data_IF_415472113552
#
_entry.id   IF_415472113552
#
_cell.length_a   1.000
_cell.length_b   1.000
_cell.length_c   1.000
_cell.angle_alpha   90.00
_cell.angle_beta   90.00
_cell.angle_gamma   90.00
#
_symmetry.space_group_name_H-M   'P 1'
#
loop_
_entity.id
_entity.type
_entity.pdbx_description
1 polymer ?
#
# COMPACT_ATOMS: atom_id res chain seq x y z
N UNK A 1 14.68 83.33 43.22
CA UNK A 1 14.49 83.45 41.71
C UNK A 1 14.85 81.66 41.55
N UNK A 2 13.51 81.09 41.21
CA UNK A 2 14.35 79.91 41.40
C UNK A 2 14.11 78.87 39.33
N UNK A 3 15.17 78.51 39.22
CA UNK A 3 14.88 78.17 37.67
C UNK A 3 14.55 76.54 38.24
N UNK A 4 12.96 76.41 37.36
CA UNK A 4 12.78 74.45 37.65
C UNK A 4 13.83 73.96 36.63
N UNK A 5 14.22 72.98 36.08
CA UNK A 5 14.66 71.96 35.24
C UNK A 5 13.59 71.38 34.50
N UNK A 6 13.50 71.41 33.23
CA UNK A 6 12.80 70.62 32.89
C UNK A 6 13.06 69.69 31.88
N UNK A 7 13.21 67.93 32.79
CA UNK A 7 13.58 66.58 32.26
C UNK A 7 12.54 66.12 30.81
N UNK A 8 13.53 66.23 30.08
CA UNK A 8 12.69 65.45 28.83
C UNK A 8 12.91 64.62 28.67
N UNK A 9 12.03 63.10 28.59
CA UNK A 9 12.13 61.94 28.65
C UNK A 9 12.25 61.60 27.10
N UNK A 10 13.32 60.64 26.67
CA UNK A 10 13.44 60.47 25.63
C UNK A 10 13.15 59.03 25.31
N UNK A 11 11.72 58.74 25.05
CA UNK A 11 11.30 57.15 24.83
C UNK A 11 11.63 56.98 23.72
N UNK A 12 12.58 56.23 23.34
CA UNK A 12 13.35 55.49 22.02
C UNK A 12 12.18 53.78 21.38
N UNK A 13 11.72 54.50 20.65
CA UNK A 13 10.63 52.99 20.02
C UNK A 13 11.96 52.02 19.05
N UNK A 14 12.37 50.53 20.42
CA UNK A 14 13.08 49.72 19.32
C UNK A 14 12.00 48.70 18.91
N UNK A 15 11.92 48.95 17.20
CA UNK A 15 11.64 48.34 16.55
C UNK A 15 11.94 46.89 16.40
N UNK A 16 11.90 45.95 16.88
CA UNK A 16 12.21 44.73 16.41
C UNK A 16 11.06 43.74 15.01
N UNK A 17 12.12 44.01 14.04
CA UNK A 17 11.69 43.09 12.71
C UNK A 17 11.74 41.83 13.20
N UNK A 18 10.39 41.04 13.50
CA UNK A 18 10.70 39.38 13.31
C UNK A 18 10.51 39.10 11.97
N UNK A 19 11.58 38.71 11.41
CA UNK A 19 11.84 38.11 10.38
C UNK A 19 10.46 36.32 10.37
N UNK A 20 9.16 36.51 9.75
CA UNK A 20 8.74 35.38 9.93
C UNK A 20 9.44 34.18 9.23
N UNK A 21 10.19 33.17 9.59
CA UNK A 21 10.56 32.03 8.87
C UNK A 21 9.08 31.17 8.47
N UNK A 22 8.54 31.03 7.26
CA UNK A 22 7.93 30.51 6.71
C UNK A 22 8.74 28.82 6.27
N UNK A 23 7.77 28.09 7.57
CA UNK A 23 8.26 26.46 6.63
C UNK A 23 7.69 26.22 5.94
N UNK A 24 8.22 25.36 5.21
CA UNK A 24 7.56 24.66 3.95
C UNK A 24 7.15 23.62 4.35
N UNK A 25 6.31 22.88 4.54
CA UNK A 25 6.07 21.59 4.96
C UNK A 25 6.58 20.58 3.11
N UNK A 26 7.93 19.88 3.64
CA UNK A 26 8.28 18.98 2.74
C UNK A 26 7.37 17.96 2.90
N UNK A 27 6.70 17.26 1.51
CA UNK A 27 6.20 16.16 1.40
C UNK A 27 6.94 15.25 1.72
N UNK A 28 7.04 14.63 3.06
CA UNK A 28 7.58 13.31 3.27
C UNK A 28 7.02 12.25 2.32
N UNK A 29 8.12 12.02 1.16
CA UNK A 29 7.80 10.70 -0.05
C UNK A 29 8.20 9.89 0.99
N UNK A 30 7.02 8.72 1.07
CA UNK A 30 7.18 7.12 1.55
C UNK A 30 8.41 6.45 0.45
N UNK A 31 9.23 5.49 1.02
CA UNK A 31 9.73 4.80 -0.08
C UNK A 31 8.58 4.19 -1.37
N UNK A 32 9.50 3.95 -2.46
CA UNK A 32 8.92 3.38 -3.53
C UNK A 32 8.23 2.19 -3.63
N UNK A 33 6.99 1.97 -4.27
CA UNK A 33 6.61 0.32 -4.00
C UNK A 33 6.88 -0.40 -4.30
N UNK A 34 8.14 -0.47 -5.49
CA UNK A 34 9.39 -1.28 -6.09
C UNK A 34 10.32 -1.59 -4.63
N UNK A 35 10.78 -0.88 -3.49
CA UNK A 35 11.80 -0.51 -2.68
C UNK A 35 10.73 -1.34 -1.66
N UNK A 36 9.31 -1.00 -1.23
CA UNK A 36 9.03 -1.73 -0.42
C UNK A 36 8.78 -3.17 -0.44
N UNK A 37 8.27 -3.52 -1.90
CA UNK A 37 8.21 -5.39 -2.15
C UNK A 37 9.42 -5.79 -2.05
N UNK A 38 10.80 -5.13 -2.31
CA UNK A 38 12.19 -5.51 -2.16
C UNK A 38 12.64 -6.17 -0.29
N UNK A 39 12.17 -4.62 0.41
CA UNK A 39 12.30 -5.10 1.90
C UNK A 39 11.62 -5.46 2.86
N UNK A 40 10.41 -5.73 2.10
CA UNK A 40 8.84 -6.24 2.94
C UNK A 40 8.48 -7.63 2.20
N UNK A 41 8.46 -7.86 1.24
CA UNK A 41 8.28 -9.34 0.29
C UNK A 41 8.77 -10.18 -0.36
N UNK A 42 9.99 -9.95 -1.00
CA UNK A 42 10.77 -10.17 -1.91
C UNK A 42 11.59 -11.02 -0.81
N UNK A 43 11.93 -11.04 0.30
CA UNK A 43 12.88 -12.60 0.91
C UNK A 43 12.08 -13.95 1.06
N UNK A 44 10.63 -13.59 0.80
CA UNK A 44 9.85 -14.71 0.61
C UNK A 44 8.99 -14.89 -0.96
N UNK A 45 8.56 -13.89 -1.44
CA UNK A 45 7.86 -14.16 -2.70
C UNK A 45 8.99 -14.07 -4.13
N UNK A 46 10.63 -13.76 -3.52
CA UNK A 46 11.40 -13.79 -4.70
C UNK A 46 11.41 -12.25 -5.76
N UNK A 47 12.13 -12.18 -6.72
CA UNK A 47 12.60 -10.74 -7.08
C UNK A 47 11.59 -10.99 -7.95
N UNK A 48 11.30 -12.16 -9.29
CA UNK A 48 10.10 -12.58 -9.71
C UNK A 48 8.78 -12.81 -9.21
N UNK A 49 8.55 -13.13 -8.20
CA UNK A 49 7.53 -13.43 -7.45
C UNK A 49 7.06 -14.98 -7.94
N UNK A 50 8.11 -15.43 -8.01
CA UNK A 50 7.94 -17.09 -8.62
C UNK A 50 7.61 -17.72 -6.60
N UNK A 51 8.29 -16.94 -5.81
CA UNK A 51 8.09 -17.35 -4.46
C UNK A 51 8.59 -19.27 -4.31
N UNK A 52 8.29 -19.74 -3.03
CA UNK A 52 8.51 -20.78 -3.17
C UNK A 52 6.84 -22.10 -2.90
N UNK A 53 6.27 -22.38 -3.91
CA UNK A 53 5.26 -23.35 -3.68
C UNK A 53 5.32 -24.52 -2.45
N UNK A 54 4.34 -25.61 -1.86
CA UNK A 54 3.30 -24.65 -1.99
C UNK A 54 3.48 -23.68 -0.55
N UNK A 55 4.53 -23.18 0.07
CA UNK A 55 4.39 -22.70 1.55
C UNK A 55 4.48 -21.08 0.98
N UNK A 56 5.41 -20.66 0.20
CA UNK A 56 4.86 -19.20 -0.22
C UNK A 56 4.45 -19.74 -1.56
N UNK A 57 3.15 -18.68 -2.10
CA UNK A 57 2.51 -18.88 -3.43
C UNK A 57 3.51 -17.89 -4.39
N UNK A 58 3.02 -18.63 -5.44
CA UNK A 58 3.68 -17.57 -7.09
C UNK A 58 2.44 -16.44 -7.03
N UNK A 59 2.90 -15.55 -7.52
CA UNK A 59 2.17 -14.63 -7.83
C UNK A 59 1.71 -14.95 -9.30
N UNK A 60 2.81 -15.55 -10.36
CA UNK A 60 2.53 -15.39 -11.58
C UNK A 60 0.86 -15.99 -11.80
N UNK A 61 -0.08 -15.95 -12.29
CA UNK A 61 -1.40 -16.35 -13.07
C UNK A 61 -2.16 -16.88 -11.52
N UNK A 62 -2.23 -15.79 -10.72
CA UNK A 62 -2.45 -16.24 -9.05
C UNK A 62 -3.18 -14.83 -8.21
N UNK A 63 -2.17 -14.49 -8.84
CA UNK A 63 -2.46 -12.61 -7.70
C UNK A 63 -3.70 -11.86 -7.88
N UNK A 64 -3.89 -11.59 -9.52
CA UNK A 64 -5.10 -11.28 -9.97
C UNK A 64 -6.27 -12.29 -9.88
N UNK A 65 -6.65 -13.57 -9.53
CA UNK A 65 -7.36 -14.09 -9.76
C UNK A 65 -8.53 -13.87 -8.49
N UNK A 66 -7.55 -13.20 -7.44
CA UNK A 66 -8.12 -13.04 -6.72
C UNK A 66 -9.06 -11.58 -6.50
N UNK A 67 -8.68 -10.96 -7.74
CA UNK A 67 -9.26 -9.65 -8.01
C UNK A 67 -11.40 -9.98 -8.54
N UNK A 68 -11.36 -10.96 -8.67
CA UNK A 68 -12.51 -12.12 -9.93
C UNK A 68 -13.29 -12.31 -8.47
N UNK A 69 -13.23 -12.64 -7.55
CA UNK A 69 -13.74 -13.24 -6.39
C UNK A 69 -14.26 -12.65 -5.26
N UNK A 70 -15.56 -12.38 -4.49
CA UNK A 70 -16.62 -11.36 -3.65
C UNK A 70 -15.15 -11.80 -1.98
N UNK A 71 -14.48 -10.77 -1.85
CA UNK A 71 -14.26 -10.96 -0.23
C UNK A 71 -12.02 -10.78 -0.88
N UNK A 72 -11.67 -11.20 -2.07
CA UNK A 72 -10.56 -11.82 -2.44
C UNK A 72 -9.84 -10.47 -2.28
N UNK A 73 -10.02 -9.32 -3.14
CA UNK A 73 -9.38 -7.66 -2.49
C UNK A 73 -9.12 -8.01 -0.79
N UNK A 74 -9.84 -8.03 -0.05
CA UNK A 74 -9.59 -8.26 1.33
C UNK A 74 -8.87 -9.27 1.25
N UNK A 75 -8.56 -9.91 0.95
CA UNK A 75 -7.70 -11.46 1.62
C UNK A 75 -6.23 -10.82 1.07
N UNK A 76 -5.83 -10.32 -0.26
CA UNK A 76 -4.79 -9.85 -0.40
C UNK A 76 -4.23 -8.16 0.78
N UNK A 77 -4.88 -7.74 1.31
CA UNK A 77 -4.50 -6.54 2.30
C UNK A 77 -4.65 -7.35 3.32
N UNK A 78 -5.14 -8.08 3.86
CA UNK A 78 -4.83 -9.46 4.70
C UNK A 78 -3.69 -10.35 5.49
N UNK A 79 -3.54 -10.34 4.44
CA UNK A 79 -2.50 -11.47 4.49
C UNK A 79 -1.08 -11.53 5.15
N UNK A 80 -0.37 -12.08 6.04
CA UNK A 80 0.38 -12.00 7.05
C UNK A 80 1.76 -11.05 6.59
N UNK A 81 1.98 -11.24 5.23
CA UNK A 81 3.07 -10.16 4.55
C UNK A 81 2.52 -8.83 4.29
N UNK A 82 1.34 -8.57 3.85
CA UNK A 82 0.42 -7.50 3.76
C UNK A 82 0.48 -6.63 5.14
N UNK A 83 -0.16 -7.25 6.11
CA UNK A 83 -0.75 -6.73 7.85
C UNK A 83 0.48 -6.45 8.57
N UNK A 84 1.49 -7.04 8.69
CA UNK A 84 2.54 -7.39 9.11
C UNK A 84 3.55 -6.40 8.90
N UNK A 85 3.42 -5.70 7.35
CA UNK A 85 4.66 -4.93 7.01
C UNK A 85 4.47 -3.51 7.87
N UNK A 86 5.45 -2.90 8.23
CA UNK A 86 5.46 -1.62 8.81
C UNK A 86 5.00 -0.30 8.14
N UNK A 87 3.72 -0.66 6.91
CA UNK A 87 3.75 0.16 6.18
C UNK A 87 2.35 1.11 6.64
N UNK A 88 2.20 2.33 6.36
CA UNK A 88 0.58 2.84 6.64
C UNK A 88 0.08 2.07 5.33
N UNK A 89 -1.14 2.42 5.54
CA UNK A 89 -2.30 2.21 4.34
C UNK A 89 -2.57 3.05 2.77
N UNK A 90 -1.78 3.95 2.97
CA UNK A 90 -1.18 4.82 1.57
C UNK A 90 -0.60 3.74 0.71
N UNK A 91 0.82 3.42 1.70
CA UNK A 91 2.22 2.48 1.09
C UNK A 91 1.34 1.21 0.78
N UNK A 92 0.85 0.81 1.36
CA UNK A 92 -0.10 -0.90 1.03
C UNK A 92 -0.79 -1.14 -0.24
N UNK A 93 -1.61 0.26 -0.59
CA UNK A 93 -2.64 0.43 -1.93
C UNK A 93 -1.52 0.66 -2.65
N UNK A 94 -0.26 1.94 -2.91
CA UNK A 94 0.67 1.78 -3.76
C UNK A 94 1.17 0.70 -4.12
N UNK A 95 1.89 -0.02 -3.19
CA UNK A 95 2.56 -1.52 -2.87
C UNK A 95 1.81 -2.76 -3.62
N UNK A 96 0.40 -2.60 -3.56
CA UNK A 96 -0.06 -3.93 -3.80
C UNK A 96 -1.19 -3.63 -5.54
N UNK A 97 -1.29 -2.33 -5.91
CA UNK A 97 -1.34 -1.71 -6.91
C UNK A 97 0.00 -2.30 -8.02
N UNK A 98 1.43 -1.66 -7.35
CA UNK A 98 2.50 -2.06 -8.28
C UNK A 98 2.81 -3.65 -8.22
N UNK A 99 2.66 -4.48 -7.46
CA UNK A 99 2.73 -5.80 -7.73
C UNK A 99 1.60 -6.73 -8.55
N UNK A 100 0.54 -5.84 -8.32
CA UNK A 100 -0.58 -6.58 -9.63
C UNK A 100 -0.19 -6.18 -10.90
N UNK A 101 0.27 -4.59 -11.60
CA UNK A 101 0.77 -4.41 -12.59
C UNK A 101 1.83 -4.71 -13.06
N UNK A 102 2.90 -5.33 -12.02
CA UNK A 102 4.14 -6.16 -12.23
C UNK A 102 4.25 -7.59 -12.13
N UNK A 103 3.37 -8.11 -11.84
CA UNK A 103 3.39 -9.95 -11.53
C UNK A 103 2.52 -10.29 -12.55
N UNK A 104 1.04 -9.33 -12.82
CA UNK A 104 0.02 -10.07 -13.39
C UNK A 104 -0.54 -9.04 -15.03
N UNK A 105 1.11 -8.66 -15.33
CA UNK A 105 0.48 -7.91 -16.60
C UNK A 105 -0.11 -8.42 -17.90
N UNK A 106 -0.15 -9.11 -17.85
CA UNK A 106 -0.63 -10.44 -18.82
C UNK A 106 -1.97 -10.75 -18.62
N UNK A 107 -2.88 -10.63 -17.47
CA UNK A 107 -3.73 -11.29 -16.75
C UNK A 107 -4.77 -9.98 -15.97
N UNK A 108 -4.23 -8.87 -16.17
CA UNK A 108 -4.73 -7.63 -15.00
C UNK A 108 -5.86 -7.09 -16.14
N UNK A 109 -6.81 -6.62 -15.40
CA UNK A 109 -8.00 -6.62 -16.64
C UNK A 109 -7.90 -5.12 -17.26
N UNK A 110 -8.18 -4.43 -17.93
CA UNK A 110 -8.06 -2.91 -18.30
C UNK A 110 -8.83 -2.23 -17.75
N UNK A 111 -10.17 -2.50 -16.93
CA UNK A 111 -10.95 -1.80 -16.00
C UNK A 111 -10.54 -1.93 -14.63
N UNK A 112 -9.53 -2.39 -14.34
CA UNK A 112 -8.97 -2.60 -13.08
C UNK A 112 -8.79 -1.54 -12.55
N UNK A 113 -9.20 -1.57 -10.98
CA UNK A 113 -9.49 -0.51 -10.02
C UNK A 113 -7.99 -0.51 -9.21
N UNK A 114 -7.86 0.20 -9.61
CA UNK A 114 -6.66 0.46 -8.12
C UNK A 114 -7.07 0.43 -6.43
N UNK A 115 -6.40 -0.02 -5.61
CA UNK A 115 -6.98 -0.49 -4.23
C UNK A 115 -6.36 1.12 -4.00
N UNK A 116 -7.03 1.98 -2.95
CA UNK A 116 -7.35 3.29 -2.64
C UNK A 116 -6.39 3.16 -0.60
N UNK A 117 -6.27 4.01 -0.26
CA UNK A 117 -5.56 3.94 1.42
C UNK A 117 -7.24 3.70 2.27
N UNK A 118 -8.18 4.37 1.49
CA UNK A 118 -9.61 4.10 2.56
C UNK A 118 -9.82 2.98 2.20
N UNK A 119 -9.91 2.42 1.15
CA UNK A 119 -9.76 0.66 0.82
C UNK A 119 -9.52 -0.11 1.82
N UNK A 120 -7.75 -0.31 1.85
CA UNK A 120 -6.80 -0.73 2.72
C UNK A 120 -7.67 -0.68 4.10
N UNK A 121 -7.36 1.04 4.37
CA UNK A 121 -7.61 1.13 5.85
C UNK A 121 -9.09 0.06 6.59
N UNK A 122 -9.91 0.14 5.65
CA UNK A 122 -11.18 -0.66 5.90
C UNK A 122 -11.09 -2.35 6.28
N UNK A 123 -10.08 -2.59 4.91
CA UNK A 123 -9.79 -3.99 5.67
C UNK A 123 -8.99 -4.51 6.41
N UNK A 124 -7.61 -3.55 6.73
CA UNK A 124 -7.26 -3.73 8.17
C UNK A 124 -7.56 -3.89 9.46
N UNK A 125 -8.72 -3.52 9.24
CA UNK A 125 -9.14 -2.89 10.37
C UNK A 125 -10.19 -4.15 10.93
N UNK A 126 -9.99 -5.45 10.28
CA UNK A 126 -10.87 -6.82 10.10
C UNK A 126 -9.45 -8.00 10.58
N UNK A 127 -9.95 -9.13 11.57
CA UNK A 127 -9.09 -10.33 11.39
C UNK A 127 -8.90 -10.95 10.52
N UNK A 128 -7.71 -11.29 9.93
CA UNK A 128 -7.49 -12.75 9.23
C UNK A 128 -6.94 -13.93 10.13
N UNK A 129 -7.72 -14.56 10.53
CA UNK A 129 -7.66 -15.65 11.66
C UNK A 129 -6.62 -16.72 10.83
N UNK A 130 -7.16 -17.11 9.81
CA UNK A 130 -6.43 -18.55 9.15
C UNK A 130 -6.80 -18.34 7.72
N UNK A 131 -5.59 -17.59 7.07
CA UNK A 131 -5.35 -17.39 5.71
C UNK A 131 -5.15 -18.56 4.79
N UNK A 132 -4.85 -19.76 4.96
CA UNK A 132 -4.57 -21.10 4.17
C UNK A 132 -6.16 -21.09 4.10
N UNK A 133 -7.01 -21.26 5.28
CA UNK A 133 -8.39 -21.50 4.88
C UNK A 133 -9.19 -20.86 4.14
N UNK A 134 -8.78 -19.65 4.54
CA UNK A 134 -9.53 -18.39 3.57
C UNK A 134 -9.17 -18.16 1.70
N UNK A 135 -7.87 -18.64 1.91
CA UNK A 135 -7.10 -18.72 0.28
C UNK A 135 -7.88 -19.77 -0.25
N UNK A 136 -8.37 -21.25 0.13
CA UNK A 136 -8.53 -22.20 -0.19
C UNK A 136 -10.40 -21.86 -0.55
N UNK A 137 -11.11 -21.65 0.36
CA UNK A 137 -12.22 -20.59 0.26
C UNK A 137 -12.50 -19.92 -1.08
N UNK A 138 -11.95 -18.45 -1.08
CA UNK A 138 -12.03 -17.81 -2.18
C UNK A 138 -11.65 -18.84 -3.74
N UNK A 139 -10.51 -19.53 -3.70
CA UNK A 139 -10.16 -20.38 -5.00
C UNK A 139 -11.21 -21.06 -4.70
N UNK A 140 -12.01 -21.50 -4.61
CA UNK A 140 -13.14 -22.44 -4.53
C UNK A 140 -14.30 -21.37 -5.03
N UNK A 141 -14.36 -20.53 -5.38
CA UNK A 141 -15.62 -19.63 -5.82
C UNK A 141 -15.25 -19.27 -6.62
N UNK A 142 -13.58 -19.05 -7.53
CA UNK A 142 -13.37 -18.67 -8.52
C UNK A 142 -13.98 -18.77 -9.82
N UNK A 143 -15.03 -18.08 -10.77
CA UNK A 143 -15.36 -18.35 -11.91
C UNK A 143 -14.65 -19.08 -13.03
N UNK A 144 -15.48 -20.69 -12.98
CA UNK A 144 -14.94 -21.55 -13.84
C UNK A 144 -15.11 -20.55 -15.38
N UNK A 145 -14.09 -20.65 -16.06
CA UNK A 145 -13.68 -20.35 -17.50
C UNK A 145 -14.22 -20.96 -18.32
N UNK A 146 -15.07 -20.74 -19.19
CA UNK A 146 -15.83 -21.80 -19.72
C UNK A 146 -14.87 -22.38 -20.72
N UNK A 147 -14.75 -23.66 -20.49
CA UNK A 147 -13.85 -24.57 -21.61
C UNK A 147 -13.85 -24.04 -22.77
N UNK A 148 -12.78 -23.17 -23.56
CA UNK A 148 -13.07 -23.76 -25.14
C UNK A 148 -11.80 -25.06 -25.11
N UNK A 149 -12.68 -25.65 -26.63
CA UNK A 149 -12.26 -26.71 -26.42
C UNK A 149 -10.86 -26.91 -26.86
N UNK A 150 -9.92 -25.92 -26.77
CA UNK A 150 -8.52 -26.05 -27.02
C UNK A 150 -7.65 -25.90 -25.78
N UNK A 151 -7.74 -26.72 -24.54
CA UNK A 151 -7.07 -26.52 -23.68
C UNK A 151 -7.22 -26.90 -22.06
N UNK A 152 -8.75 -27.66 -21.58
CA UNK A 152 -9.44 -27.73 -20.38
C UNK A 152 -8.39 -29.04 -19.81
N UNK A 153 -7.23 -29.50 -19.00
CA UNK A 153 -6.93 -30.51 -18.31
C UNK A 153 -5.82 -29.77 -17.34
N UNK A 154 -4.82 -29.08 -17.82
CA UNK A 154 -3.61 -28.60 -16.94
C UNK A 154 -3.70 -27.59 -16.26
N UNK A 155 -4.57 -28.28 -14.79
CA UNK A 155 -4.17 -27.46 -13.43
C UNK A 155 -2.44 -27.82 -13.33
N UNK A 156 -1.54 -27.07 -13.69
CA UNK A 156 -0.24 -27.77 -13.51
C UNK A 156 0.44 -27.76 -12.18
N UNK A 157 0.46 -28.76 -11.37
CA UNK A 157 1.06 -29.08 -10.07
C UNK A 157 2.38 -27.95 -9.98
#
# INVERSE_FOLDING_TARGET
MSRAASRRSRTGFFAVLLAGIIAVPTAQGGESPHNNYMIHCQGCHLADGAGTPPDVPSFAGQLDMFLQVDGGRAYLVQVPGTTNAPLDDAEIAELLNWMLARFSEQTLPADFVPYSEQEVARYRGELLLDPAAKRQALLATLPVQPCDVAGCGQVSQ
#
